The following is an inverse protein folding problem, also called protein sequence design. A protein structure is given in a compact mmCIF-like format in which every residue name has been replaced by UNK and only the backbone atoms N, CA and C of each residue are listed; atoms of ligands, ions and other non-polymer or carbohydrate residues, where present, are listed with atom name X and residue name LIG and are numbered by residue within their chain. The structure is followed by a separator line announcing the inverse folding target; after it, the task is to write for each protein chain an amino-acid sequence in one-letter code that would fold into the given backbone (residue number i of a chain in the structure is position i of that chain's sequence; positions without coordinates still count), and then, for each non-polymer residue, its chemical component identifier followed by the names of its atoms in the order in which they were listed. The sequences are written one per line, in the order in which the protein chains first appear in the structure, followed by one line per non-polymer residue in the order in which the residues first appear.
data_IF_157651659338
#
_entry.id   IF_157651659338
#
_cell.length_a   1.000
_cell.length_b   1.000
_cell.length_c   1.000
_cell.angle_alpha   90.00
_cell.angle_beta   90.00
_cell.angle_gamma   90.00
#
_symmetry.space_group_name_H-M   'P 1'
#
loop_
_entity.id
_entity.type
_entity.pdbx_description
1 polymer ?
#
# COMPACT_ATOMS: atom_id res chain seq x y z
N UNK A 1 -46.65 -71.70 -30.59
CA UNK A 1 -45.96 -70.82 -31.44
C UNK A 1 -46.19 -69.12 -30.95
N UNK A 2 -45.55 -68.46 -31.53
CA UNK A 2 -45.73 -67.16 -32.11
C UNK A 2 -45.16 -66.30 -30.18
N UNK A 3 -44.53 -65.77 -30.03
CA UNK A 3 -44.01 -64.58 -29.54
C UNK A 3 -44.47 -62.96 -30.00
N UNK A 4 -44.50 -61.60 -29.54
CA UNK A 4 -43.97 -61.05 -29.60
C UNK A 4 -44.63 -60.07 -28.54
N UNK A 5 -43.23 -59.50 -28.03
CA UNK A 5 -42.10 -58.53 -28.03
C UNK A 5 -43.02 -57.15 -27.68
N UNK A 6 -43.07 -56.47 -26.29
CA UNK A 6 -42.91 -55.02 -26.36
C UNK A 6 -41.90 -54.35 -25.47
N UNK A 7 -40.58 -54.39 -25.77
CA UNK A 7 -40.36 -52.53 -25.51
C UNK A 7 -39.89 -52.10 -24.69
N UNK A 8 -38.88 -52.13 -24.46
CA UNK A 8 -37.40 -51.94 -23.16
C UNK A 8 -37.55 -49.99 -23.32
N UNK A 9 -38.03 -49.48 -22.80
CA UNK A 9 -37.98 -47.89 -22.92
C UNK A 9 -36.85 -47.78 -21.84
N UNK A 10 -36.34 -47.34 -22.75
CA UNK A 10 -34.40 -46.90 -22.83
C UNK A 10 -34.43 -45.14 -22.38
N UNK A 11 -34.42 -45.07 -20.53
CA UNK A 11 -34.22 -43.92 -20.51
C UNK A 11 -32.20 -43.67 -20.10
N UNK A 12 -32.44 -42.99 -21.13
CA UNK A 12 -31.39 -42.23 -21.37
C UNK A 12 -31.00 -41.72 -19.90
N UNK A 13 -30.41 -41.69 -19.31
CA UNK A 13 -29.40 -40.89 -18.53
C UNK A 13 -28.61 -40.26 -18.89
N UNK A 14 -28.86 -38.45 -19.17
CA UNK A 14 -28.00 -37.39 -19.69
C UNK A 14 -27.33 -37.37 -18.16
N UNK A 15 -26.06 -37.53 -18.42
CA UNK A 15 -25.10 -37.39 -17.05
C UNK A 15 -24.84 -35.67 -17.43
N UNK A 16 -24.81 -34.93 -16.34
CA UNK A 16 -23.99 -33.95 -16.54
C UNK A 16 -23.02 -33.47 -16.07
N UNK A 17 -21.58 -33.89 -16.22
CA UNK A 17 -20.40 -33.86 -16.03
C UNK A 17 -20.17 -32.34 -14.87
N UNK A 18 -20.70 -32.47 -13.57
CA UNK A 18 -20.20 -30.91 -13.24
C UNK A 18 -18.88 -30.80 -13.28
N UNK A 19 -18.60 -29.98 -14.71
CA UNK A 19 -16.85 -29.45 -14.23
C UNK A 19 -16.97 -28.74 -12.60
N UNK A 20 -15.60 -29.42 -11.79
CA UNK A 20 -15.05 -28.62 -11.02
C UNK A 20 -14.12 -27.68 -12.07
N UNK A 21 -14.58 -25.98 -11.47
CA UNK A 21 -13.79 -25.06 -11.68
C UNK A 21 -13.07 -24.92 -10.70
N UNK A 22 -11.50 -25.45 -10.53
CA UNK A 22 -10.63 -24.60 -10.23
C UNK A 22 -10.30 -23.84 -11.27
N UNK A 23 -10.30 -22.48 -10.74
CA UNK A 23 -10.26 -21.62 -11.48
C UNK A 23 -9.39 -20.79 -10.33
N UNK A 24 -7.98 -21.48 -10.18
CA UNK A 24 -6.55 -20.73 -9.76
C UNK A 24 -6.74 -19.67 -11.18
N UNK A 25 -7.62 -18.54 -10.25
CA UNK A 25 -7.48 -16.91 -10.62
C UNK A 25 -5.93 -16.58 -10.70
N UNK A 26 -4.95 -16.81 -11.78
CA UNK A 26 -4.07 -15.85 -12.28
C UNK A 26 -4.32 -14.45 -11.77
N UNK A 27 -4.63 -14.20 -10.36
CA UNK A 27 -5.03 -12.76 -10.48
C UNK A 27 -3.54 -11.78 -10.62
N UNK A 28 -3.72 -11.01 -11.13
CA UNK A 28 -2.76 -10.10 -11.34
C UNK A 28 -2.13 -9.40 -10.18
N UNK A 29 -1.19 -8.80 -9.35
CA UNK A 29 -0.79 -8.33 -8.58
C UNK A 29 -1.97 -7.29 -8.40
N UNK A 30 -2.99 -7.10 -7.62
CA UNK A 30 -4.08 -6.34 -6.92
C UNK A 30 -3.32 -5.11 -6.61
N UNK A 31 -3.84 -4.43 -7.69
CA UNK A 31 -3.07 -2.84 -6.96
C UNK A 31 -3.24 -3.04 -5.62
N UNK A 32 -2.20 -2.34 -4.42
CA UNK A 32 -2.30 -2.23 -3.51
C UNK A 32 -3.60 -1.70 -3.11
N UNK A 33 -4.68 -1.47 -2.08
CA UNK A 33 -6.22 -0.89 -1.82
C UNK A 33 -5.70 0.64 -1.29
N UNK A 34 -5.81 1.63 -1.97
CA UNK A 34 -5.86 2.86 -1.35
C UNK A 34 -6.02 3.51 0.15
N UNK A 35 -5.05 3.84 0.82
CA UNK A 35 -5.47 4.33 2.05
C UNK A 35 -4.65 2.98 3.07
N UNK A 36 -4.69 1.96 2.30
CA UNK A 36 -3.77 1.28 3.35
C UNK A 36 -2.07 1.12 3.52
N UNK A 37 -1.38 0.10 4.23
CA UNK A 37 0.30 0.28 4.17
C UNK A 37 0.61 -0.42 2.93
N UNK A 38 0.34 -1.28 2.41
CA UNK A 38 0.45 -1.52 1.10
C UNK A 38 0.91 -0.70 0.04
N UNK A 39 -0.15 0.34 -0.38
CA UNK A 39 -0.27 1.03 -1.05
C UNK A 39 0.42 2.45 -0.84
N UNK A 40 0.72 2.73 0.13
CA UNK A 40 2.05 3.94 0.70
C UNK A 40 3.32 3.73 0.65
N UNK A 41 3.32 2.51 1.11
CA UNK A 41 4.80 1.62 1.34
C UNK A 41 5.97 2.03 0.66
N UNK A 42 5.10 1.97 -0.86
CA UNK A 42 6.51 2.26 -2.18
C UNK A 42 6.50 3.71 -2.00
N UNK A 43 5.80 4.53 -1.94
CA UNK A 43 5.99 5.90 -1.53
C UNK A 43 6.77 6.56 -0.51
N UNK A 44 6.69 6.03 0.80
CA UNK A 44 7.85 5.89 1.45
C UNK A 44 9.00 5.43 1.26
N UNK A 45 9.17 4.55 1.11
CA UNK A 45 10.70 3.88 0.60
C UNK A 45 11.12 4.61 -0.62
N UNK A 46 10.34 5.44 -1.27
CA UNK A 46 11.66 5.99 -2.67
C UNK A 46 11.29 7.41 -2.18
N UNK A 47 10.73 8.09 -1.24
CA UNK A 47 10.72 9.53 -0.96
C UNK A 47 11.02 10.15 0.59
N UNK A 48 11.07 8.68 1.82
CA UNK A 48 10.96 9.63 2.57
C UNK A 48 12.47 8.83 3.34
N UNK A 49 12.69 7.53 3.39
CA UNK A 49 13.44 6.44 4.03
C UNK A 49 14.91 6.82 3.98
N UNK A 50 15.37 7.57 2.37
CA UNK A 50 16.66 7.97 2.27
C UNK A 50 17.52 8.81 3.05
N UNK A 51 16.78 9.62 3.31
CA UNK A 51 17.24 10.57 4.76
C UNK A 51 16.38 10.52 6.28
N UNK A 52 15.64 9.96 6.36
CA UNK A 52 15.13 9.32 7.59
C UNK A 52 14.79 7.92 7.93
N UNK A 53 15.95 7.19 7.13
CA UNK A 53 15.70 5.56 7.80
C UNK A 53 17.32 5.31 8.00
N UNK A 54 17.73 4.20 7.57
CA UNK A 54 19.08 3.96 8.19
C UNK A 54 19.97 4.74 8.35
N UNK A 55 20.17 5.34 6.85
CA UNK A 55 21.02 6.46 6.25
C UNK A 55 20.82 7.91 6.96
N UNK A 56 19.92 8.22 8.00
CA UNK A 56 19.44 9.44 8.57
C UNK A 56 20.41 10.28 8.44
N UNK A 57 20.00 11.38 8.36
CA UNK A 57 20.43 12.93 8.81
C UNK A 57 20.60 13.36 9.64
N UNK A 58 21.81 14.02 10.50
CA UNK A 58 22.01 14.21 12.06
C UNK A 58 20.57 14.57 12.51
N UNK A 59 20.01 15.82 11.91
CA UNK A 59 18.56 16.66 11.83
C UNK A 59 17.44 16.05 11.52
N UNK A 60 16.96 14.78 11.52
CA UNK A 60 16.22 14.41 10.92
C UNK A 60 15.08 13.35 11.84
N UNK A 61 14.19 13.35 12.21
CA UNK A 61 13.52 12.69 13.21
C UNK A 61 13.49 10.97 12.42
N UNK A 62 13.30 9.78 13.23
CA UNK A 62 13.59 8.58 12.35
C UNK A 62 12.26 8.04 12.14
N UNK A 63 12.53 7.72 11.07
CA UNK A 63 11.41 7.09 9.78
C UNK A 63 11.28 5.82 9.06
N UNK A 64 12.81 4.73 9.72
CA UNK A 64 12.77 3.98 9.04
C UNK A 64 12.56 2.66 8.66
N UNK A 65 10.79 2.49 9.99
CA UNK A 65 10.88 1.13 10.04
C UNK A 65 9.11 1.73 11.07
N UNK A 66 7.98 0.86 10.65
CA UNK A 66 6.79 0.41 11.02
C UNK A 66 6.46 0.36 12.17
N UNK A 67 7.30 0.59 13.09
CA UNK A 67 7.92 0.84 14.72
C UNK A 67 8.27 2.28 14.95
N UNK A 68 8.78 2.65 14.60
CA UNK A 68 8.84 4.32 14.11
C UNK A 68 7.73 4.90 13.92
N UNK A 69 6.92 4.71 12.60
CA UNK A 69 5.80 5.51 12.46
C UNK A 69 4.93 5.08 13.37
N UNK A 70 4.59 4.29 14.21
CA UNK A 70 3.85 4.01 14.79
C UNK A 70 3.90 4.85 16.11
N UNK A 71 5.13 5.23 16.87
CA UNK A 71 5.59 6.39 17.76
C UNK A 71 5.28 7.75 17.17
N UNK A 72 5.71 7.87 16.08
CA UNK A 72 5.05 9.16 14.95
C UNK A 72 3.66 9.48 15.64
N UNK A 73 2.85 8.41 15.40
CA UNK A 73 1.23 8.34 15.24
C UNK A 73 0.99 8.54 16.71
N UNK A 74 1.48 7.85 17.50
CA UNK A 74 1.11 8.13 19.24
C UNK A 74 1.20 9.63 19.97
N UNK A 75 2.52 9.99 19.17
CA UNK A 75 2.95 11.39 19.49
C UNK A 75 1.93 12.32 19.10
N UNK A 76 0.66 12.25 18.15
CA UNK A 76 -0.31 12.61 17.73
C UNK A 76 0.29 14.11 16.95
N UNK A 77 1.35 14.75 16.68
CA UNK A 77 1.87 15.72 15.98
C UNK A 77 2.44 15.52 14.69
N UNK A 78 3.34 14.38 14.49
CA UNK A 78 3.92 13.90 13.42
C UNK A 78 2.92 13.25 12.40
N UNK A 79 1.98 12.43 12.68
CA UNK A 79 1.30 11.53 11.91
C UNK A 79 -0.20 11.42 13.09
N UNK A 80 -1.05 12.49 12.44
CA UNK A 80 -2.41 12.47 13.39
C UNK A 80 -3.49 11.65 12.42
N UNK A 81 -3.72 10.17 12.91
CA UNK A 81 -4.49 9.18 12.08
C UNK A 81 -6.00 9.76 12.26
N UNK A 82 -6.61 9.91 10.47
CA UNK A 82 -7.87 10.21 10.37
C UNK A 82 -7.74 11.93 9.97
N UNK A 83 -6.49 12.64 10.26
CA UNK A 83 -6.64 13.99 9.83
C UNK A 83 -4.97 14.87 9.03
N UNK A 84 -5.30 14.17 7.73
CA UNK A 84 -4.14 14.56 7.04
C UNK A 84 -3.88 16.23 6.85
N UNK A 85 -4.32 16.68 7.30
CA UNK A 85 -4.48 18.82 7.01
C UNK A 85 -3.73 18.67 8.33
N UNK A 86 -3.79 18.05 9.54
CA UNK A 86 -3.24 18.68 10.82
C UNK A 86 -2.14 16.97 10.79
N UNK A 87 -1.92 16.48 10.32
CA UNK A 87 -0.58 15.88 10.45
C UNK A 87 0.57 16.78 10.11
N UNK A 88 1.99 17.00 10.63
CA UNK A 88 2.95 17.44 9.67
C UNK A 88 3.44 16.54 8.58
N UNK A 89 3.79 15.84 8.93
CA UNK A 89 4.06 14.78 8.03
C UNK A 89 3.39 15.25 6.31
N UNK A 90 2.13 15.30 6.00
CA UNK A 90 1.54 15.74 5.19
C UNK A 90 1.37 17.36 4.38
N UNK A 91 1.75 18.26 5.81
CA UNK A 91 1.87 20.05 5.71
C UNK A 91 3.27 19.83 5.00
N UNK A 92 4.18 18.97 4.90
CA UNK A 92 5.75 19.31 4.94
C UNK A 92 5.95 18.92 3.47
N UNK A 93 5.14 17.75 3.15
CA UNK A 93 4.96 17.86 1.23
C UNK A 93 4.14 18.02 0.67
N UNK A 94 3.62 19.14 1.14
CA UNK A 94 2.78 19.57 0.00
C UNK A 94 3.05 20.98 -0.25
N UNK A 95 4.48 21.65 1.17
CA UNK A 95 5.31 22.51 0.95
C UNK A 95 5.56 22.64 -0.54
N UNK A 96 6.01 24.01 -0.99
CA UNK A 96 6.92 24.45 -2.49
C UNK A 96 8.30 23.74 -2.26
N UNK A 97 9.14 23.30 -3.04
CA UNK A 97 10.82 23.41 -2.76
C UNK A 97 11.23 24.38 -2.51
N UNK A 98 11.02 25.64 -2.52
CA UNK A 98 11.63 26.66 -2.55
C UNK A 98 11.49 27.29 -0.78
N UNK A 99 10.13 26.79 -0.09
CA UNK A 99 9.68 26.80 0.74
C UNK A 99 10.43 26.42 2.62
N UNK A 100 10.55 27.25 3.09
CA UNK A 100 11.49 26.16 4.40
C UNK A 100 10.63 25.22 5.14
N UNK A 101 11.53 24.11 4.84
CA UNK A 101 10.99 22.86 5.89
C UNK A 101 10.25 21.82 4.51
N UNK A 102 9.79 22.59 3.09
CA UNK A 102 9.59 21.41 2.31
C UNK A 102 10.49 20.24 2.66
N UNK A 103 9.65 19.09 2.14
CA UNK A 103 10.05 17.57 2.09
C UNK A 103 9.78 17.22 0.72
N UNK A 104 10.93 16.55 -0.16
CA UNK A 104 12.32 16.28 0.58
C UNK A 104 13.50 17.48 0.57
N UNK A 105 14.41 17.06 1.60
CA UNK A 105 15.25 18.60 1.94
C UNK A 105 16.43 18.35 0.47
N UNK A 106 16.22 17.34 -0.29
CA UNK A 106 17.30 17.83 -1.32
C UNK A 106 16.65 17.95 -2.26
N UNK A 107 15.53 18.60 -2.62
CA UNK A 107 14.24 18.93 -3.66
C UNK A 107 13.65 17.82 -4.67
N UNK A 108 12.98 17.28 -4.35
CA UNK A 108 12.46 16.37 -5.72
C UNK A 108 10.74 16.63 -4.92
N UNK A 109 10.11 17.26 -5.68
CA UNK A 109 8.51 17.46 -5.27
C UNK A 109 8.23 15.60 -6.11
N UNK A 110 7.26 15.43 -4.49
CA UNK A 110 6.63 14.37 -4.41
C UNK A 110 5.54 14.61 -5.16
N UNK A 111 5.31 13.56 -6.00
CA UNK A 111 4.22 14.20 -6.88
C UNK A 111 2.93 13.69 -6.47
N UNK A 112 1.85 14.67 -7.77
CA UNK A 112 0.23 14.45 -7.39
C UNK A 112 -0.32 13.07 -6.58
N UNK A 113 0.43 11.80 -7.10
CA UNK A 113 -0.41 11.11 -6.84
C UNK A 113 -0.05 10.69 -5.85
N UNK A 114 1.62 10.63 -5.40
CA UNK A 114 1.98 10.49 -4.15
C UNK A 114 1.86 11.02 -3.10
N UNK A 115 1.34 12.45 -2.98
CA UNK A 115 0.92 13.11 -2.24
C UNK A 115 -0.68 12.66 -1.98
N UNK A 116 -1.36 12.20 -2.97
CA UNK A 116 -3.01 12.09 -2.94
C UNK A 116 -2.50 11.01 -1.99
N UNK A 117 -1.38 9.41 -2.21
CA UNK A 117 -1.62 8.33 -1.54
C UNK A 117 -1.19 8.64 0.18
N UNK A 118 -0.71 9.73 0.28
CA UNK A 118 0.08 9.89 1.38
C UNK A 118 -1.33 10.16 2.34
N UNK A 119 -1.71 10.82 1.52
CA UNK A 119 -3.12 11.96 2.09
C UNK A 119 -4.26 10.61 3.01
N UNK A 120 -4.36 9.68 2.05
CA UNK A 120 -5.49 8.79 1.91
C UNK A 120 -5.10 8.13 2.98
N UNK A 121 -3.84 7.30 3.10
CA UNK A 121 -3.02 6.54 4.26
C UNK A 121 -3.61 7.21 5.66
N UNK A 122 -3.45 8.25 5.69
CA UNK A 122 -3.25 9.11 6.58
C UNK A 122 -5.32 9.27 7.25
N UNK A 123 -6.02 9.52 6.17
CA UNK A 123 -7.75 9.90 6.69
C UNK A 123 -8.31 8.26 7.18
N UNK A 124 -7.60 7.01 6.23
CA UNK A 124 -7.76 6.01 6.86
C UNK A 124 -6.99 5.59 8.13
N UNK A 125 -6.75 6.60 8.85
CA UNK A 125 -6.25 6.29 10.61
C UNK A 125 -4.82 5.67 10.11
N UNK A 126 -3.46 5.75 8.85
CA UNK A 126 -2.53 5.41 8.70
C UNK A 126 -2.21 4.28 9.28
N UNK A 127 -2.97 2.63 8.80
CA UNK A 127 -3.19 1.57 9.18
C UNK A 127 -1.45 1.31 9.05
N UNK A 128 -0.91 0.04 10.20
CA UNK A 128 0.72 -0.19 9.91
C UNK A 128 0.39 -1.60 9.74
N UNK A 129 1.09 -2.55 9.66
CA UNK A 129 1.03 -3.87 9.64
C UNK A 129 1.14 -4.38 11.15
N UNK A 130 0.15 -5.37 12.06
CA UNK A 130 0.31 -5.85 12.69
C UNK A 130 1.85 -6.56 12.83
N UNK A 131 2.19 -6.53 14.39
CA UNK A 131 3.11 -7.78 14.88
C UNK A 131 4.77 -7.11 14.94
N UNK A 132 5.27 -7.54 14.08
CA UNK A 132 7.32 -7.12 14.34
C UNK A 132 7.01 -5.90 13.51
N UNK A 133 8.02 -4.68 14.08
CA UNK A 133 8.30 -3.46 13.15
C UNK A 133 9.27 -4.59 12.28
N UNK A 134 8.90 -3.66 10.99
CA UNK A 134 9.24 -3.75 9.72
C UNK A 134 10.31 -2.68 9.31
N UNK A 135 11.22 -3.04 9.04
CA UNK A 135 12.31 -1.98 8.18
C UNK A 135 11.75 -1.56 6.97
N UNK A 136 11.73 -0.14 6.53
CA UNK A 136 11.43 0.37 5.69
C UNK A 136 12.81 0.61 4.53
N UNK A 137 13.11 0.00 3.66
CA UNK A 137 14.05 0.12 2.69
C UNK A 137 14.02 1.36 1.63
N UNK A 138 15.03 1.91 1.34
CA UNK A 138 15.24 2.96 0.32
C UNK A 138 14.65 2.50 -1.01
N UNK A 139 14.24 2.54 -1.68
CA UNK A 139 13.90 2.08 -2.91
C UNK A 139 14.29 3.52 -4.09
N UNK A 140 14.86 2.79 -5.45
CA UNK A 140 15.70 3.62 -6.51
C UNK A 140 16.34 4.37 -5.95
N UNK A 141 17.31 5.37 -7.41
CA UNK A 141 17.98 6.28 -7.09
C UNK A 141 18.04 7.56 -5.91
N UNK A 142 18.47 8.19 -5.49
CA UNK A 142 18.71 9.32 -4.71
C UNK A 142 18.90 10.40 -5.62
N UNK A 143 17.84 10.51 -6.07
CA UNK A 143 17.79 11.82 -7.56
C UNK A 143 17.67 13.09 -6.50
N UNK A 144 18.68 14.06 -6.82
CA UNK A 144 18.75 15.26 -6.03
C UNK A 144 18.43 16.26 -7.04
N UNK A 145 17.52 17.59 -6.53
CA UNK A 145 17.37 18.23 -7.41
C UNK A 145 18.23 19.18 -7.54
N UNK A 146 19.24 19.32 -8.91
CA UNK A 146 20.32 20.17 -9.06
C UNK A 146 19.98 21.78 -9.36
#
# INVERSE_FOLDING_TARGET
MHRPTLLRASLSILSIAVATQCTNLDHPPEKAELGSFASVRPVLESKCVHCHGENRLANMPPFGSTGELAKLKAEAMWLVAGKPERSRLYQVVTLKDEQPGAMPPTGHAIDAEQVTILREWIASGAPLPEGRSIALKPRGELVRSN
#
